data_IF_785963146817
#
_entry.id   IF_785963146817
#
_cell.length_a   1.000
_cell.length_b   1.000
_cell.length_c   1.000
_cell.angle_alpha   90.00
_cell.angle_beta   90.00
_cell.angle_gamma   90.00
#
_symmetry.space_group_name_H-M   'P 1'
#
loop_
_entity.id
_entity.type
_entity.pdbx_description
1 polymer ?
#
# COMPACT_ATOMS: atom_id res chain seq x y z
N UNK A 1 33.22 4.21 22.82
CA UNK A 1 32.80 5.07 21.48
C UNK A 1 31.93 4.02 21.05
N UNK A 2 30.88 4.88 21.09
CA UNK A 2 29.32 3.96 20.16
C UNK A 2 29.51 3.98 18.83
N UNK A 3 29.77 2.81 17.98
CA UNK A 3 29.91 2.71 16.77
C UNK A 3 28.48 3.31 15.89
N UNK A 4 28.93 4.06 15.41
CA UNK A 4 26.96 4.32 14.85
C UNK A 4 26.88 3.34 13.96
N UNK A 5 25.52 2.78 14.21
CA UNK A 5 25.28 1.43 13.91
C UNK A 5 24.53 2.10 12.75
N UNK A 6 25.43 1.52 11.33
CA UNK A 6 24.76 2.55 10.09
C UNK A 6 23.86 1.21 9.65
N UNK A 7 22.73 1.96 9.59
CA UNK A 7 21.41 1.00 9.73
C UNK A 7 20.83 -0.38 10.38
N UNK A 8 20.09 -0.49 10.96
CA UNK A 8 20.21 -2.05 11.53
C UNK A 8 19.84 -2.78 10.79
N UNK A 9 19.86 -2.98 9.82
CA UNK A 9 19.26 -4.17 8.16
C UNK A 9 19.88 -4.22 7.45
N UNK A 10 20.25 -2.79 7.08
CA UNK A 10 20.94 -2.42 5.57
C UNK A 10 20.21 -0.90 5.25
N UNK A 11 20.98 -0.13 4.68
CA UNK A 11 20.21 0.57 3.61
C UNK A 11 19.45 1.00 3.16
N UNK A 12 19.34 -0.31 2.23
CA UNK A 12 17.70 -0.33 1.27
C UNK A 12 17.03 -1.14 2.21
N UNK A 13 17.17 -1.54 3.19
CA UNK A 13 15.97 -2.73 4.20
C UNK A 13 15.42 -2.02 4.49
N UNK A 14 15.57 -0.70 4.92
CA UNK A 14 14.75 0.26 6.32
C UNK A 14 13.80 0.66 5.52
N UNK A 15 13.96 1.36 4.19
CA UNK A 15 12.96 2.03 3.92
C UNK A 15 12.01 1.06 2.87
N UNK A 16 12.50 -0.40 2.45
CA UNK A 16 10.71 -1.32 1.89
C UNK A 16 10.12 -2.09 3.19
N UNK A 17 11.16 -2.18 4.12
CA UNK A 17 10.24 -2.38 5.67
C UNK A 17 9.80 -1.41 6.42
N UNK A 18 9.99 0.00 6.02
CA UNK A 18 9.06 1.34 5.94
C UNK A 18 7.98 1.20 5.54
N UNK A 19 7.55 1.14 4.19
CA UNK A 19 6.74 0.84 3.51
C UNK A 19 6.00 -0.29 3.49
N UNK A 20 6.93 -2.06 3.55
CA UNK A 20 5.88 -2.74 4.12
C UNK A 20 5.09 -2.77 5.49
N UNK A 21 5.30 -2.37 6.57
CA UNK A 21 4.99 -2.12 7.68
C UNK A 21 3.85 -0.85 7.48
N UNK A 22 4.04 0.02 7.01
CA UNK A 22 2.97 1.40 6.72
C UNK A 22 2.19 0.38 5.63
N UNK A 23 2.12 -0.07 4.84
CA UNK A 23 1.31 -0.81 3.86
C UNK A 23 0.68 -2.07 4.88
N UNK A 24 1.25 -2.82 5.53
CA UNK A 24 0.60 -3.55 6.66
C UNK A 24 -0.32 -2.73 7.67
N UNK A 25 0.29 -1.84 8.23
CA UNK A 25 -0.67 -0.95 9.36
C UNK A 25 -1.82 -0.47 8.56
N UNK A 26 -1.77 -0.25 7.58
CA UNK A 26 -3.15 0.52 6.90
C UNK A 26 -4.05 -0.68 6.08
N UNK A 27 -3.56 -1.83 5.75
CA UNK A 27 -4.85 -2.93 5.65
C UNK A 27 -5.44 -3.32 6.90
N UNK A 28 -4.28 -3.66 7.77
CA UNK A 28 -4.68 -3.32 9.04
C UNK A 28 -6.21 -2.59 9.81
N UNK A 29 -5.33 -1.47 9.60
CA UNK A 29 -6.56 -0.44 10.19
C UNK A 29 -8.22 -0.50 9.23
N UNK A 30 -8.15 -0.70 8.02
CA UNK A 30 -8.79 -0.88 6.98
C UNK A 30 -9.72 -1.88 7.69
N UNK A 31 -9.23 -3.28 8.23
CA UNK A 31 -9.43 -4.60 8.94
C UNK A 31 -10.56 -4.38 9.84
N UNK A 32 -9.74 -3.21 10.91
CA UNK A 32 -10.86 -3.31 11.97
C UNK A 32 -11.80 -1.67 11.73
N UNK A 33 -11.75 -0.88 11.00
CA UNK A 33 -12.68 0.40 10.75
C UNK A 33 -13.89 -0.91 9.69
N UNK A 34 -14.85 -0.95 10.55
CA UNK A 34 -16.06 -1.46 9.76
C UNK A 34 -17.08 -1.00 8.87
N UNK A 35 -16.32 -0.55 7.38
CA UNK A 35 -16.36 0.24 6.84
C UNK A 35 -17.46 -0.95 5.85
N UNK A 36 -18.83 -0.17 5.44
CA UNK A 36 -19.20 -0.74 4.23
C UNK A 36 -18.82 -1.44 2.79
N UNK A 37 -19.33 -2.41 2.61
CA UNK A 37 -18.61 -3.33 1.46
C UNK A 37 -18.46 -1.99 -0.20
N UNK A 38 -17.42 -1.53 -0.35
CA UNK A 38 -17.23 -0.50 -1.32
C UNK A 38 -16.52 1.05 -1.26
N UNK A 39 -16.30 0.58 0.32
CA UNK A 39 -16.03 2.03 0.28
C UNK A 39 -14.40 2.26 0.95
N UNK A 40 -14.09 0.59 0.62
CA UNK A 40 -12.44 0.10 1.18
C UNK A 40 -11.23 1.18 0.33
N UNK A 41 -10.06 1.50 0.75
CA UNK A 41 -9.27 2.09 -0.74
C UNK A 41 -8.87 0.90 -1.79
N UNK A 42 -9.10 -0.33 -1.45
CA UNK A 42 -8.62 -0.93 -2.14
C UNK A 42 -9.51 -1.33 -3.46
N UNK A 43 -11.40 -0.78 -3.08
CA UNK A 43 -11.82 -0.64 -4.06
C UNK A 43 -12.15 0.54 -4.76
N UNK A 44 -11.65 1.43 -3.89
CA UNK A 44 -11.66 2.87 -4.79
C UNK A 44 -10.71 3.40 -5.82
N UNK A 45 -9.50 2.26 -5.27
CA UNK A 45 -7.94 2.03 -6.40
C UNK A 45 -8.30 1.24 -7.61
N UNK A 46 -9.06 -0.04 -7.19
CA UNK A 46 -9.56 -0.86 -8.26
C UNK A 46 -10.21 -0.12 -9.39
N UNK A 47 -11.22 0.42 -8.96
CA UNK A 47 -11.97 1.85 -9.76
C UNK A 47 -11.24 2.24 -10.21
N UNK A 48 -10.00 3.12 -10.13
CA UNK A 48 -9.69 4.37 -10.36
C UNK A 48 -8.63 3.66 -11.57
N UNK A 49 -8.26 2.72 -10.88
CA UNK A 49 -7.16 1.80 -12.22
C UNK A 49 -6.86 1.07 -12.75
N UNK A 50 -8.81 0.34 -12.88
CA UNK A 50 -9.02 -0.55 -13.51
C UNK A 50 -9.93 -0.54 -14.56
N UNK A 51 -11.07 0.62 -13.58
CA UNK A 51 -12.04 1.39 -14.72
C UNK A 51 -11.08 2.14 -16.16
N UNK A 52 -10.33 2.15 -16.34
CA UNK A 52 -9.42 2.71 -17.07
C UNK A 52 -9.26 2.02 -18.07
N UNK A 53 -8.61 0.33 -18.07
CA UNK A 53 -8.33 -0.48 -18.46
C UNK A 53 -9.86 -0.82 -19.43
N UNK A 54 -11.16 -0.50 -18.89
CA UNK A 54 -12.09 -0.91 -19.83
C UNK A 54 -12.28 -0.18 -20.99
N UNK A 55 -12.42 1.18 -20.79
CA UNK A 55 -12.73 1.82 -21.39
C UNK A 55 -11.78 2.08 -23.19
N UNK A 56 -10.83 1.41 -22.66
CA UNK A 56 -9.41 1.38 -23.65
C UNK A 56 -9.89 0.75 -24.92
N UNK A 57 -10.61 -0.66 -24.26
CA UNK A 57 -10.63 -2.00 -25.23
C UNK A 57 -11.87 -1.69 -25.93
N UNK A 58 -12.85 -0.66 -25.81
CA UNK A 58 -13.70 -0.68 -26.23
C UNK A 58 -13.89 0.01 -28.23
N UNK A 59 -12.71 0.45 -27.88
CA UNK A 59 -11.80 1.14 -28.82
C UNK A 59 -10.55 0.70 -29.80
N UNK A 60 -11.12 -0.92 -30.11
CA UNK A 60 -10.32 -0.93 -30.85
C UNK A 60 -10.90 -2.08 -32.25
#
# INVERSE_FOLDING_TARGET
MVQPAPYLLGRFLDPIFAIGVGTLSYIQYERNTHREPGHTLYDLLQKKFFATKEQTQEKK
#
